data_IF_395113932380
#
_entry.id   IF_395113932380
#
_cell.length_a   1.000
_cell.length_b   1.000
_cell.length_c   1.000
_cell.angle_alpha   90.00
_cell.angle_beta   90.00
_cell.angle_gamma   90.00
#
_symmetry.space_group_name_H-M   'P 1'
#
loop_
_entity.id
_entity.type
_entity.pdbx_description
1 polymer ?
#
# COMPACT_ATOMS: atom_id res chain seq x y z
N UNK A 1 31.29 -27.29 9.24
CA UNK A 1 29.84 -28.60 10.21
C UNK A 1 29.19 -27.45 10.95
N UNK A 2 27.88 -26.22 10.57
CA UNK A 2 27.10 -27.18 9.99
C UNK A 2 26.39 -26.84 11.40
N UNK A 3 25.04 -26.37 11.35
CA UNK A 3 24.11 -25.14 10.76
C UNK A 3 23.31 -24.81 11.31
N UNK A 4 22.43 -23.93 11.39
CA UNK A 4 20.98 -22.91 11.98
C UNK A 4 21.04 -22.56 13.02
N UNK A 5 20.31 -21.31 12.77
CA UNK A 5 19.09 -20.84 12.16
C UNK A 5 19.43 -19.36 12.10
N UNK A 6 19.89 -18.61 10.93
CA UNK A 6 18.92 -17.76 10.26
C UNK A 6 17.41 -16.91 10.28
N UNK A 7 17.67 -15.42 10.50
CA UNK A 7 16.71 -14.62 10.01
C UNK A 7 15.54 -14.26 10.80
N UNK A 8 15.73 -13.80 11.51
CA UNK A 8 14.91 -12.24 11.91
C UNK A 8 14.99 -11.49 10.96
N UNK A 9 13.90 -11.55 9.64
CA UNK A 9 14.00 -10.74 8.72
C UNK A 9 13.25 -9.64 9.14
N UNK A 10 13.87 -8.48 10.01
CA UNK A 10 13.19 -7.00 9.58
C UNK A 10 13.04 -7.50 8.19
N UNK A 11 11.60 -7.23 7.89
CA UNK A 11 10.59 -7.18 6.87
C UNK A 11 10.72 -5.99 6.34
N UNK A 12 11.86 -5.10 5.43
CA UNK A 12 12.13 -3.39 5.37
C UNK A 12 10.97 -3.34 4.59
N UNK A 13 9.56 -2.15 5.65
CA UNK A 13 8.72 -1.99 4.93
C UNK A 13 9.75 -1.12 3.63
N UNK A 14 9.97 -1.28 2.75
CA UNK A 14 10.13 -0.19 1.33
C UNK A 14 9.03 0.60 2.07
N UNK A 15 9.59 1.91 1.88
CA UNK A 15 8.69 3.17 2.00
C UNK A 15 9.26 3.57 0.35
N UNK A 16 8.07 2.93 -0.51
CA UNK A 16 7.38 3.05 -1.80
C UNK A 16 6.90 4.70 -1.47
N UNK A 17 8.12 5.45 -1.76
CA UNK A 17 7.70 6.88 -1.99
C UNK A 17 6.97 6.91 -3.24
N UNK A 18 5.77 7.35 -3.33
CA UNK A 18 4.89 7.86 -3.98
C UNK A 18 5.18 9.12 -4.60
N UNK A 19 5.95 8.73 -5.53
CA UNK A 19 6.12 10.21 -6.30
C UNK A 19 5.38 10.33 -7.34
N UNK A 20 3.98 11.14 -6.97
CA UNK A 20 3.73 12.28 -7.55
C UNK A 20 4.67 13.57 -7.52
N UNK A 21 5.14 14.05 -8.77
CA UNK A 21 5.29 15.71 -8.47
C UNK A 21 4.91 16.25 -7.45
N UNK A 22 3.45 15.99 -7.58
CA UNK A 22 3.05 17.25 -6.39
C UNK A 22 2.88 15.67 -5.20
N UNK A 23 4.12 16.57 -4.08
CA UNK A 23 4.00 16.13 -2.89
C UNK A 23 2.68 15.90 -2.23
N UNK A 24 2.31 15.02 -2.29
CA UNK A 24 1.24 14.23 -1.33
C UNK A 24 1.56 14.57 0.10
N UNK A 25 1.57 15.78 0.75
CA UNK A 25 1.59 16.16 2.02
C UNK A 25 0.89 16.04 3.29
N UNK A 26 -0.39 15.29 2.89
CA UNK A 26 -2.05 15.80 3.18
C UNK A 26 -2.73 14.16 3.52
N UNK A 27 -3.24 13.68 4.53
CA UNK A 27 -3.87 12.44 4.73
C UNK A 27 -5.10 12.48 3.90
N UNK A 28 -5.72 13.74 3.72
CA UNK A 28 -7.14 13.79 2.53
C UNK A 28 -6.63 13.54 1.61
N UNK A 29 -5.26 13.91 1.13
CA UNK A 29 -5.10 13.42 -0.36
C UNK A 29 -4.88 11.98 -0.89
N UNK A 30 -3.98 11.73 0.61
CA UNK A 30 -3.69 10.03 0.51
C UNK A 30 -4.78 9.10 0.56
N UNK A 31 -6.01 9.87 0.76
CA UNK A 31 -7.43 9.01 1.18
C UNK A 31 -8.02 9.23 -0.03
N UNK A 32 -7.98 10.52 -1.05
CA UNK A 32 -8.81 10.48 -1.98
C UNK A 32 -8.07 9.58 -3.44
N UNK A 33 -6.75 10.08 -3.47
CA UNK A 33 -5.83 8.91 -4.29
C UNK A 33 -5.93 7.76 -4.29
N UNK A 34 -6.15 6.78 -2.44
CA UNK A 34 -6.15 5.56 -2.69
C UNK A 34 -7.49 5.25 -3.35
N UNK A 35 -9.09 6.06 -2.57
CA UNK A 35 -10.22 5.77 -3.31
C UNK A 35 -10.39 5.78 -4.58
N UNK A 36 -10.02 6.87 -5.27
CA UNK A 36 -10.07 6.61 -6.74
C UNK A 36 -9.41 5.58 -7.35
N UNK A 37 -8.24 4.75 -6.75
CA UNK A 37 -7.61 3.96 -7.33
C UNK A 37 -8.76 2.49 -7.25
N UNK A 38 -9.08 2.48 -5.92
CA UNK A 38 -10.62 1.41 -5.72
C UNK A 38 -11.77 1.54 -6.21
N UNK A 39 -12.27 2.90 -7.04
CA UNK A 39 -13.25 3.19 -7.68
C UNK A 39 -12.81 2.87 -8.92
N UNK A 40 -12.10 3.09 -9.44
CA UNK A 40 -11.00 2.30 -10.99
C UNK A 40 -10.82 1.01 -11.54
N UNK A 41 -10.84 0.31 -10.04
CA UNK A 41 -11.22 -0.87 -9.92
C UNK A 41 -12.15 -1.39 -9.77
N UNK A 42 -13.21 -1.02 -9.96
CA UNK A 42 -14.67 -1.33 -9.84
C UNK A 42 -15.24 -1.37 -8.84
N UNK A 43 -14.62 -0.91 -7.51
CA UNK A 43 -14.79 -1.85 -5.91
C UNK A 43 -16.72 -1.11 -6.37
N UNK A 44 -17.47 -1.96 -5.72
CA UNK A 44 -18.37 -1.60 -4.68
C UNK A 44 -18.41 -1.40 -3.44
N UNK A 45 -17.72 -1.71 -2.27
CA UNK A 45 -17.71 -1.18 -1.26
C UNK A 45 -16.26 -1.10 -0.84
N UNK A 46 -15.70 0.32 -0.21
CA UNK A 46 -14.67 0.51 0.42
C UNK A 46 -14.29 1.14 1.86
N UNK A 47 -13.87 0.78 2.58
CA UNK A 47 -13.36 0.81 4.31
C UNK A 47 -11.96 1.39 4.30
N UNK A 48 -12.13 2.87 5.16
CA UNK A 48 -10.91 3.68 5.17
C UNK A 48 -10.54 3.33 6.69
N UNK A 49 -9.61 2.94 7.41
CA UNK A 49 -9.38 2.89 8.51
C UNK A 49 -8.22 3.90 9.27
N UNK A 50 -8.24 5.17 9.46
CA UNK A 50 -6.94 5.59 10.51
C UNK A 50 -6.97 5.21 11.27
N UNK A 51 -5.42 5.01 11.92
CA UNK A 51 -5.55 4.97 13.65
C UNK A 51 -4.28 5.57 13.53
N UNK A 52 -4.89 6.37 14.58
CA UNK A 52 -4.02 7.85 14.72
C UNK A 52 -2.42 7.19 15.69
N UNK A 53 -2.70 6.83 16.31
CA UNK A 53 -1.95 6.29 17.77
C UNK A 53 -0.83 5.72 16.85
N UNK A 54 -0.68 4.48 15.93
CA UNK A 54 0.47 4.18 15.29
C UNK A 54 0.32 4.84 14.05
N UNK A 55 0.22 5.80 13.77
CA UNK A 55 0.19 6.85 12.26
C UNK A 55 0.08 5.73 11.22
N UNK A 56 -1.24 5.05 11.12
CA UNK A 56 -1.11 3.76 9.95
C UNK A 56 -2.87 4.22 9.45
N UNK A 57 -2.54 4.50 8.20
CA UNK A 57 -4.08 4.56 6.96
C UNK A 57 -4.03 3.36 6.30
N UNK A 58 -5.17 2.88 6.59
CA UNK A 58 -5.64 1.59 5.30
C UNK A 58 -6.89 1.95 5.08
N UNK A 59 -6.78 1.67 3.37
CA UNK A 59 -7.57 1.56 2.35
C UNK A 59 -8.18 0.11 2.18
N UNK A 60 -9.40 -0.87 2.20
CA UNK A 60 -9.58 -1.84 1.87
C UNK A 60 -10.70 -1.89 1.22
N UNK A 61 -11.09 -2.52 -0.47
CA UNK A 61 -11.58 -2.28 -1.32
C UNK A 61 -11.81 -3.80 -1.58
N UNK A 62 -13.27 -3.79 -2.66
CA UNK A 62 -13.60 -5.60 -3.44
C UNK A 62 -13.27 -5.01 -4.59
N UNK A 63 -12.90 -4.44 -5.17
CA UNK A 63 -12.76 -4.12 -6.88
C UNK A 63 -11.67 -5.51 -7.18
N UNK A 64 -11.42 -5.57 -8.70
CA UNK A 64 -10.75 -6.13 -9.39
C UNK A 64 -9.58 -6.89 -9.00
N UNK A 65 -9.04 -5.94 -7.95
CA UNK A 65 -7.29 -6.45 -7.21
C UNK A 65 -6.46 -6.31 -8.85
N UNK A 66 -5.55 -6.34 -8.17
CA UNK A 66 -4.41 -6.08 -9.08
C UNK A 66 -3.54 -8.39 -9.15
N UNK A 67 -3.02 -8.37 -10.72
CA UNK A 67 -2.18 -9.50 -10.68
C UNK A 67 -0.97 -9.15 -9.96
N UNK A 68 0.00 -10.56 -9.51
CA UNK A 68 1.29 -10.62 -9.27
C UNK A 68 2.21 -9.52 -10.27
N UNK A 69 2.10 -9.89 -11.43
CA UNK A 69 2.67 -9.50 -12.25
C UNK A 69 2.61 -7.93 -12.34
N UNK A 70 1.28 -7.30 -12.55
CA UNK A 70 1.66 -5.81 -11.93
C UNK A 70 1.54 -5.56 -10.99
N UNK A 71 2.07 -6.04 -9.33
CA UNK A 71 2.34 -5.93 -8.45
C UNK A 71 3.75 -6.20 -8.61
N UNK A 72 4.17 -6.69 -8.90
CA UNK A 72 5.73 -7.15 -8.97
C UNK A 72 6.21 -5.76 -9.68
N UNK A 73 5.63 -5.21 -10.46
CA UNK A 73 5.82 -3.95 -11.62
C UNK A 73 5.99 -3.03 -11.14
N UNK A 74 4.70 -2.84 -10.04
CA UNK A 74 4.90 -1.82 -9.20
C UNK A 74 6.10 -1.49 -7.75
N UNK A 75 6.25 -2.90 -7.56
CA UNK A 75 7.46 -2.54 -6.65
C UNK A 75 8.91 -2.40 -7.03
N UNK A 76 9.16 -2.92 -8.20
CA UNK A 76 10.29 -2.94 -9.18
C UNK A 76 10.90 -1.58 -9.16
N UNK A 77 9.91 -0.69 -8.80
CA UNK A 77 9.89 0.85 -10.08
C UNK A 77 10.36 1.95 -8.06
#
# INVERSE_FOLDING_TARGET
MNDTDSSLKKSSLSKSTLKNSAQISSVPLIVSELVYNSLSADAQSIAVRLELNRQKLQVVDNGIGMTEIQLNQLQAR
#
